data_IF_522628601248
#
_entry.id   IF_522628601248
#
_cell.length_a   1.000
_cell.length_b   1.000
_cell.length_c   1.000
_cell.angle_alpha   90.00
_cell.angle_beta   90.00
_cell.angle_gamma   90.00
#
_symmetry.space_group_name_H-M   'P 1'
#
loop_
_entity.id
_entity.type
_entity.pdbx_description
1 polymer ?
#
# COMPACT_ATOMS: atom_id res chain seq x y z
N UNK A 1 -9.19 30.64 22.27
CA UNK A 1 -8.56 30.11 23.30
C UNK A 1 -7.12 29.35 22.22
N UNK A 2 -5.66 30.31 22.69
CA UNK A 2 -4.43 29.95 22.40
C UNK A 2 -4.26 28.25 22.09
N UNK A 3 -4.36 27.66 20.79
CA UNK A 3 -3.98 26.35 20.73
C UNK A 3 -3.19 26.11 20.71
N UNK A 4 -2.79 25.09 21.65
CA UNK A 4 -0.80 25.35 21.93
C UNK A 4 -0.48 23.75 21.25
N UNK A 5 0.41 24.28 20.76
CA UNK A 5 1.35 23.32 19.73
C UNK A 5 2.87 23.32 20.43
N UNK A 6 3.14 21.23 20.67
CA UNK A 6 4.74 21.24 21.44
C UNK A 6 5.51 21.65 20.64
N UNK A 7 6.39 21.84 21.69
CA UNK A 7 8.36 21.85 20.86
C UNK A 7 8.47 20.63 20.29
N UNK A 8 7.96 19.36 20.65
CA UNK A 8 8.25 17.89 20.43
C UNK A 8 7.23 17.92 18.81
N UNK A 9 6.44 18.80 18.76
CA UNK A 9 5.34 18.45 17.32
C UNK A 9 6.32 19.36 16.46
N UNK A 10 6.43 20.35 16.62
CA UNK A 10 7.30 21.35 15.80
C UNK A 10 8.81 20.59 15.58
N UNK A 11 9.50 20.33 16.43
CA UNK A 11 10.88 19.40 15.83
C UNK A 11 10.29 18.55 15.11
N UNK A 12 9.11 17.35 15.07
CA UNK A 12 8.95 16.40 14.44
C UNK A 12 8.40 17.09 12.73
N UNK A 13 7.85 18.35 12.54
CA UNK A 13 7.51 18.45 11.27
C UNK A 13 8.61 19.40 11.01
N UNK A 14 9.43 19.94 11.40
CA UNK A 14 10.49 20.44 10.94
C UNK A 14 11.73 19.21 10.08
N UNK A 15 11.65 18.25 11.04
CA UNK A 15 12.68 17.41 10.85
C UNK A 15 12.04 16.37 9.42
N UNK A 16 10.81 16.35 8.97
CA UNK A 16 9.80 15.74 8.42
C UNK A 16 9.93 16.67 6.95
N UNK A 17 9.96 18.32 7.15
CA UNK A 17 10.38 18.83 5.98
C UNK A 17 11.41 19.25 5.43
N UNK A 18 12.23 19.08 6.62
CA UNK A 18 13.65 18.67 5.80
C UNK A 18 14.39 17.65 5.01
N UNK A 19 13.74 16.29 5.80
CA UNK A 19 13.76 15.18 4.62
C UNK A 19 13.10 15.18 3.22
N UNK A 20 12.12 15.97 3.06
CA UNK A 20 11.43 15.84 2.19
C UNK A 20 11.98 16.85 1.09
N UNK A 21 12.82 18.35 1.66
CA UNK A 21 13.67 18.92 0.65
C UNK A 21 14.78 18.29 0.38
N UNK A 22 15.75 16.89 0.69
CA UNK A 22 16.57 16.61 0.63
C UNK A 22 15.92 15.00 -0.51
N UNK A 23 15.08 15.20 -0.63
CA UNK A 23 13.93 14.07 -1.42
C UNK A 23 13.80 12.93 -1.02
N UNK A 24 14.08 12.26 0.76
CA UNK A 24 13.92 11.57 1.29
C UNK A 24 12.20 11.91 1.44
N UNK A 25 11.72 10.56 2.17
CA UNK A 25 10.86 10.50 2.39
C UNK A 25 10.73 9.59 3.96
N UNK A 26 10.06 9.97 4.61
CA UNK A 26 10.25 9.44 6.73
C UNK A 26 8.75 9.70 6.68
N UNK A 27 8.07 8.63 7.43
CA UNK A 27 6.79 8.30 8.42
C UNK A 27 6.75 9.18 8.97
N UNK A 28 5.60 9.96 9.11
CA UNK A 28 5.68 10.89 10.39
C UNK A 28 6.01 10.36 12.37
N UNK A 29 4.38 8.94 11.98
CA UNK A 29 4.82 8.33 13.49
C UNK A 29 6.11 7.41 13.11
N UNK A 30 6.42 7.16 14.30
CA UNK A 30 7.70 6.15 14.82
C UNK A 30 7.05 5.17 15.21
N UNK A 31 7.64 3.86 14.88
CA UNK A 31 7.16 2.16 15.87
C UNK A 31 7.04 2.29 17.25
N UNK A 32 7.34 3.28 17.80
CA UNK A 32 7.68 3.32 19.59
C UNK A 32 6.93 4.10 20.01
N UNK A 33 5.36 4.37 18.78
CA UNK A 33 4.21 5.07 19.17
C UNK A 33 3.10 4.13 19.88
N UNK A 34 3.70 2.40 19.35
CA UNK A 34 2.21 1.82 19.45
C UNK A 34 2.94 0.22 20.43
N UNK A 35 1.94 -0.29 20.68
CA UNK A 35 2.27 -1.30 21.66
C UNK A 35 2.75 -2.87 20.29
N UNK A 36 3.82 -3.54 20.84
CA UNK A 36 4.62 -4.37 20.03
C UNK A 36 3.71 -5.31 19.06
N UNK A 37 2.58 -5.73 19.52
CA UNK A 37 1.67 -6.52 18.93
C UNK A 37 0.76 -6.31 17.57
N UNK A 38 0.72 -4.85 17.21
CA UNK A 38 -0.13 -4.62 16.28
C UNK A 38 0.78 -3.72 15.07
N UNK A 39 1.99 -3.46 15.33
CA UNK A 39 3.01 -2.36 14.27
C UNK A 39 3.75 -3.37 13.59
N UNK A 40 3.71 -3.76 12.20
CA UNK A 40 4.61 -4.02 11.51
C UNK A 40 5.40 -3.40 10.76
N UNK A 41 6.55 -3.78 10.66
CA UNK A 41 7.70 -3.76 9.30
C UNK A 41 7.86 -4.54 7.99
N UNK A 42 7.39 -3.62 7.27
CA UNK A 42 7.18 -4.49 6.21
C UNK A 42 8.73 -3.94 5.15
N UNK A 43 9.72 -4.88 4.53
CA UNK A 43 10.71 -4.90 4.03
C UNK A 43 10.02 -5.00 2.48
N UNK A 44 10.02 -3.62 1.79
CA UNK A 44 9.50 -3.57 0.66
C UNK A 44 10.22 -4.44 -0.36
N UNK A 45 10.00 -4.80 -1.06
CA UNK A 45 11.39 -5.53 -2.35
C UNK A 45 11.05 -4.64 -3.18
N UNK A 46 9.82 -4.23 -4.04
CA UNK A 46 9.97 -2.66 -5.04
C UNK A 46 10.84 -1.70 -4.66
N UNK A 47 10.58 -1.26 -3.56
CA UNK A 47 11.35 0.06 -2.89
C UNK A 47 12.70 -0.16 -1.98
N UNK A 48 12.76 -0.98 -1.31
CA UNK A 48 13.61 -1.59 -0.99
C UNK A 48 13.69 -0.80 0.97
N UNK A 49 12.80 0.25 1.01
CA UNK A 49 12.58 0.95 2.13
C UNK A 49 11.78 -0.40 3.16
N UNK A 50 11.78 0.21 4.79
CA UNK A 50 11.10 -0.19 5.56
C UNK A 50 10.13 0.24 5.57
N UNK A 51 8.34 -0.18 5.34
CA UNK A 51 7.53 0.43 5.80
C UNK A 51 6.86 0.23 6.75
N UNK A 52 6.73 1.31 7.55
CA UNK A 52 5.50 1.38 8.30
C UNK A 52 4.46 1.30 8.72
N UNK A 53 3.87 -0.11 8.85
CA UNK A 53 2.38 -0.25 8.87
C UNK A 53 1.57 -0.46 10.11
N UNK A 54 0.75 0.18 10.80
CA UNK A 54 -0.15 0.06 12.17
C UNK A 54 -1.29 -0.70 12.31
N UNK A 55 -1.57 -1.15 11.54
CA UNK A 55 -2.48 -2.31 11.60
C UNK A 55 -2.00 -3.46 9.71
N UNK A 56 -3.08 -4.70 10.64
CA UNK A 56 -3.13 -5.66 9.10
C UNK A 56 -3.83 -5.53 8.54
N UNK A 57 -4.57 -4.37 8.85
CA UNK A 57 -5.90 -3.66 7.25
C UNK A 57 -4.84 -2.82 6.31
N UNK A 58 -4.13 -1.99 7.15
CA UNK A 58 -2.93 -1.11 6.27
C UNK A 58 -1.86 -2.17 5.57
N UNK A 59 -1.27 -3.39 6.20
CA UNK A 59 -0.20 -4.17 5.60
C UNK A 59 -1.32 -4.56 4.62
N UNK A 60 -2.40 -5.20 4.68
CA UNK A 60 -2.65 -5.68 3.21
C UNK A 60 -3.20 -4.88 2.29
N UNK A 61 -3.87 -3.46 2.81
CA UNK A 61 -3.91 -2.15 2.16
C UNK A 61 -2.26 -2.07 0.99
N UNK A 62 -1.47 -2.11 1.81
CA UNK A 62 -0.28 -1.96 1.10
C UNK A 62 -0.04 -2.74 -0.08
N UNK A 63 0.43 -4.16 0.47
CA UNK A 63 0.64 -5.04 -0.63
C UNK A 63 0.02 -5.13 -1.61
N UNK A 64 -1.85 -4.75 -1.34
CA UNK A 64 -2.58 -4.97 -2.91
C UNK A 64 -2.18 -3.47 -3.71
N UNK A 65 -1.55 -2.41 -3.05
CA UNK A 65 -1.49 -1.26 -3.80
C UNK A 65 0.05 -1.38 -4.65
N UNK A 66 0.62 -1.70 -3.43
CA UNK A 66 2.59 -1.38 -4.18
C UNK A 66 2.97 -2.41 -5.24
N UNK A 67 2.35 -3.42 -5.87
CA UNK A 67 2.92 -3.82 -7.41
C UNK A 67 1.76 -3.53 -8.65
N UNK A 68 0.59 -2.35 -8.13
CA UNK A 68 0.76 -1.84 -9.35
C UNK A 68 1.01 -1.37 -10.27
N UNK A 69 1.15 -1.60 -11.78
CA UNK A 69 1.87 -1.00 -12.65
C UNK A 69 1.73 0.72 -12.34
N UNK A 70 0.91 1.15 -12.22
CA UNK A 70 0.62 2.77 -12.58
C UNK A 70 1.28 3.26 -10.77
N UNK A 71 1.63 2.68 -10.10
CA UNK A 71 1.78 2.82 -8.76
C UNK A 71 3.29 3.34 -8.89
N UNK A 72 3.46 4.37 -8.06
CA UNK A 72 5.47 5.28 -8.48
C UNK A 72 5.74 5.07 -7.01
N UNK A 73 5.12 5.40 -6.09
CA UNK A 73 5.09 5.68 -4.54
C UNK A 73 4.67 5.51 -3.41
N UNK A 74 4.74 4.83 -1.90
CA UNK A 74 3.89 4.72 -1.51
C UNK A 74 4.47 5.56 -0.33
N UNK A 75 3.66 6.44 0.46
CA UNK A 75 4.16 7.20 1.47
C UNK A 75 3.03 7.12 2.65
N UNK A 76 3.75 6.53 4.03
CA UNK A 76 2.85 5.81 4.44
C UNK A 76 3.45 6.68 6.09
N UNK A 77 1.89 7.14 6.90
CA UNK A 77 1.77 7.59 7.88
C UNK A 77 2.19 9.23 7.64
N UNK A 78 1.68 9.38 6.43
CA UNK A 78 2.38 10.93 6.14
C UNK A 78 1.35 12.55 6.60
N UNK A 79 1.93 12.80 7.58
CA UNK A 79 1.54 14.12 7.93
C UNK A 79 0.56 15.21 7.64
N UNK A 80 -0.58 15.64 7.74
CA UNK A 80 -1.09 16.49 7.43
C UNK A 80 -0.42 17.91 8.37
N UNK A 81 -0.66 18.99 7.19
CA UNK A 81 -0.79 20.27 7.84
C UNK A 81 -1.20 20.40 8.51
N UNK A 82 -1.13 20.93 9.80
CA UNK A 82 -1.74 21.23 11.12
C UNK A 82 -2.44 22.64 11.43
N UNK A 83 -2.15 23.43 10.40
CA UNK A 83 -2.70 24.67 10.28
C UNK A 83 -4.32 24.27 9.31
N UNK A 84 -3.71 23.93 8.23
CA UNK A 84 -4.81 23.41 7.78
C UNK A 84 -6.29 22.53 8.40
N UNK A 85 -5.96 22.09 9.30
CA UNK A 85 -6.82 21.09 9.58
C UNK A 85 -7.59 21.41 11.02
N UNK A 86 -6.88 22.66 11.34
CA UNK A 86 -7.40 23.80 12.70
C UNK A 86 -8.22 24.00 12.05
N UNK A 87 -7.92 25.19 10.98
CA UNK A 87 -8.70 25.88 9.89
C UNK A 87 -10.34 25.23 9.60
N UNK A 88 -10.01 23.29 9.14
CA UNK A 88 -11.31 23.40 8.83
C UNK A 88 -12.18 22.56 9.88
N UNK A 89 -11.38 22.46 11.27
CA UNK A 89 -12.39 22.31 12.54
C UNK A 89 -13.13 23.20 12.97
N UNK A 90 -12.45 24.53 12.77
CA UNK A 90 -13.26 26.19 13.18
C UNK A 90 -14.19 26.29 12.38
N UNK A 91 -13.85 25.63 11.03
CA UNK A 91 -14.99 25.94 9.91
C UNK A 91 -16.08 24.96 10.37
N UNK A 92 -16.13 23.76 10.49
CA UNK A 92 -17.17 22.57 11.00
C UNK A 92 -17.57 22.32 12.72
N UNK A 93 -17.19 23.38 13.61
CA UNK A 93 -17.12 23.84 14.67
C UNK A 93 -16.65 22.47 15.46
N UNK A 94 -15.60 21.44 15.28
CA UNK A 94 -15.20 20.56 16.13
C UNK A 94 -13.87 20.64 16.32
N UNK A 95 -14.14 19.95 17.85
CA UNK A 95 -12.79 19.97 18.57
C UNK A 95 -11.36 19.30 17.51
N UNK A 96 -10.61 20.28 16.94
CA UNK A 96 -9.06 19.58 16.69
C UNK A 96 -8.94 18.17 17.69
N UNK A 97 -8.50 17.13 16.95
CA UNK A 97 -7.59 16.09 17.64
C UNK A 97 -6.69 16.71 18.20
N UNK A 98 -6.57 16.28 19.78
CA UNK A 98 -5.60 16.33 20.99
C UNK A 98 -5.14 15.51 21.45
N UNK A 99 -3.88 15.55 22.30
CA UNK A 99 -3.36 14.19 23.36
C UNK A 99 -4.12 14.25 24.63
N UNK A 100 -4.64 13.55 25.05
CA UNK A 100 -5.63 13.55 26.43
C UNK A 100 -5.06 13.87 27.60
N UNK A 101 -3.93 13.41 27.87
CA UNK A 101 -3.16 13.84 28.82
C UNK A 101 -2.73 15.13 28.80
N UNK A 102 -1.75 15.45 28.29
CA UNK A 102 -1.11 16.70 27.64
C UNK A 102 -2.17 17.77 26.99
N UNK A 103 -3.06 17.67 26.47
CA UNK A 103 -4.04 18.62 25.82
C UNK A 103 -3.27 19.46 24.71
N UNK A 104 -2.27 19.08 24.23
CA UNK A 104 -1.68 19.43 22.80
C UNK A 104 -2.32 18.89 21.52
N UNK A 105 -1.96 19.71 20.87
CA UNK A 105 -3.08 19.53 19.17
C UNK A 105 -1.55 18.34 18.81
N UNK A 106 -2.73 17.55 17.90
CA UNK A 106 -1.91 16.22 17.26
C UNK A 106 -2.04 16.69 15.78
N UNK A 107 -0.89 16.53 15.37
CA UNK A 107 -0.58 16.43 13.58
C UNK A 107 -1.63 15.45 13.65
N UNK A 108 -2.32 15.34 12.75
CA UNK A 108 -2.84 14.17 11.97
C UNK A 108 -1.91 13.52 10.50
N UNK A 109 -2.29 12.35 10.66
CA UNK A 109 -1.41 11.43 9.46
C UNK A 109 -2.51 10.84 8.55
N UNK A 110 -2.48 10.96 7.47
CA UNK A 110 -2.87 9.35 6.42
C UNK A 110 -2.39 8.51 6.39
N UNK A 111 -3.08 7.24 6.55
CA UNK A 111 -2.42 5.52 6.48
C UNK A 111 -1.23 5.92 5.39
N UNK A 112 -1.68 5.60 3.96
CA UNK A 112 -0.76 5.77 2.80
C UNK A 112 -1.83 6.78 1.72
N UNK A 113 -0.26 7.94 1.36
CA UNK A 113 -0.21 8.15 0.20
C UNK A 113 0.19 7.48 -1.30
N UNK A 114 -0.82 7.30 -2.03
CA UNK A 114 -0.41 6.58 -3.02
C UNK A 114 -0.16 7.39 -4.43
N UNK A 115 1.03 7.54 -4.44
CA UNK A 115 1.37 8.43 -6.52
C UNK A 115 1.22 7.50 -7.36
N UNK A 116 0.24 7.70 -8.27
CA UNK A 116 0.31 6.87 -9.41
C UNK A 116 0.97 7.64 -11.07
N UNK A 117 1.45 7.16 -11.35
CA UNK A 117 1.50 7.67 -13.23
C UNK A 117 0.60 6.90 -13.98
N UNK A 118 0.15 7.99 -14.84
CA UNK A 118 -0.77 7.69 -16.13
C UNK A 118 0.39 7.21 -16.77
N UNK A 119 -0.19 6.77 -18.46
CA UNK A 119 0.47 5.90 -19.81
C UNK A 119 0.99 7.56 -20.16
N UNK A 120 0.75 8.93 -19.93
CA UNK A 120 1.51 10.05 -19.91
C UNK A 120 2.64 10.28 -19.38
N UNK A 121 2.64 9.34 -18.06
CA UNK A 121 3.99 10.13 -17.28
C UNK A 121 3.20 11.19 -16.05
N UNK A 122 1.92 11.64 -16.26
CA UNK A 122 1.18 12.65 -15.50
C UNK A 122 0.99 11.98 -13.90
N UNK A 123 1.54 12.20 -13.07
CA UNK A 123 1.51 12.21 -11.82
C UNK A 123 -0.23 12.39 -10.73
N UNK A 124 -0.62 11.35 -10.32
CA UNK A 124 -1.63 12.07 -9.61
C UNK A 124 -1.60 11.17 -7.96
N UNK A 125 -1.75 12.03 -7.06
CA UNK A 125 -2.08 11.35 -5.61
C UNK A 125 -3.73 10.58 -5.22
N UNK A 126 -3.46 10.06 -4.56
CA UNK A 126 -4.54 9.10 -3.71
C UNK A 126 -3.96 8.80 -2.61
N UNK A 127 -5.23 9.31 -1.56
CA UNK A 127 -5.52 9.14 0.30
C UNK A 127 -6.16 8.04 0.12
N UNK A 128 -5.51 7.05 1.45
CA UNK A 128 -6.08 5.93 2.06
C UNK A 128 -5.79 6.36 3.48
N UNK A 129 -7.13 5.90 4.22
CA UNK A 129 -7.37 5.54 5.40
C UNK A 129 -7.80 4.21 5.77
N UNK A 130 -7.27 3.28 6.41
CA UNK A 130 -7.82 2.37 6.67
C UNK A 130 -8.16 1.80 7.74
N UNK A 131 -9.70 1.46 8.00
CA UNK A 131 -9.92 0.77 9.26
C UNK A 131 -10.56 -0.39 9.14
N UNK A 132 -10.86 -1.14 10.50
CA UNK A 132 -11.20 -2.32 10.84
C UNK A 132 -12.54 -3.00 10.35
N UNK A 133 -13.40 -1.72 10.95
CA UNK A 133 -14.76 -1.88 10.61
C UNK A 133 -14.82 -0.14 11.43
N UNK A 134 -15.78 0.38 10.77
CA UNK A 134 -16.04 1.63 10.92
C UNK A 134 -17.76 1.39 11.24
N UNK A 135 -18.43 1.71 12.69
CA UNK A 135 -19.77 2.43 13.34
C UNK A 135 -19.59 3.39 13.12
N UNK A 136 -20.02 4.02 12.29
CA UNK A 136 -20.21 5.34 11.93
C UNK A 136 -21.34 6.21 12.80
N UNK A 137 -21.94 5.41 13.00
CA UNK A 137 -23.18 5.83 14.10
C UNK A 137 -23.36 5.94 15.28
N UNK A 138 -22.27 4.81 15.93
CA UNK A 138 -21.77 4.53 17.50
C UNK A 138 -20.12 5.53 17.82
N UNK A 139 -19.59 5.92 16.85
CA UNK A 139 -17.72 6.31 17.29
C UNK A 139 -17.97 7.42 16.07
N UNK A 140 -18.69 8.47 17.00
CA UNK A 140 -18.98 10.33 16.50
C UNK A 140 -17.51 10.98 16.24
N UNK A 141 -16.57 10.72 17.48
CA UNK A 141 -15.29 10.69 17.43
C UNK A 141 -14.44 10.33 16.11
N UNK A 142 -14.49 9.19 15.53
CA UNK A 142 -13.74 8.39 14.96
C UNK A 142 -14.21 8.55 13.30
N UNK A 143 -15.74 9.29 13.35
CA UNK A 143 -16.30 9.54 12.29
C UNK A 143 -16.19 11.25 11.84
N UNK A 144 -15.72 12.04 12.97
CA UNK A 144 -14.96 13.43 12.93
C UNK A 144 -13.74 13.36 12.40
N UNK A 145 -13.19 12.56 12.63
CA UNK A 145 -11.44 12.72 12.77
C UNK A 145 -11.30 12.01 10.77
N UNK A 146 -12.02 10.89 10.59
CA UNK A 146 -12.44 10.65 9.16
C UNK A 146 -13.28 11.74 8.14
N UNK A 147 -13.89 12.56 8.70
CA UNK A 147 -14.53 14.01 8.05
C UNK A 147 -13.52 14.72 7.80
N UNK A 148 -12.49 15.08 9.00
CA UNK A 148 -11.46 15.94 8.73
C UNK A 148 -10.43 15.77 7.69
N UNK A 149 -9.95 14.62 7.67
CA UNK A 149 -8.99 14.32 6.89
C UNK A 149 -9.66 13.87 5.26
N UNK A 150 -10.69 13.77 5.07
CA UNK A 150 -11.24 13.93 3.51
C UNK A 150 -11.66 15.21 3.36
N UNK A 151 -11.73 16.12 3.92
CA UNK A 151 -11.79 17.80 3.46
C UNK A 151 -10.75 18.06 3.39
N UNK A 152 -9.68 17.79 4.47
CA UNK A 152 -8.22 17.73 4.10
C UNK A 152 -7.84 17.89 2.62
N UNK A 153 -8.12 16.54 1.85
CA UNK A 153 -7.71 16.22 0.94
C UNK A 153 -8.75 16.40 -0.82
N UNK A 154 -9.82 17.12 0.01
CA UNK A 154 -11.14 17.41 -0.69
C UNK A 154 -10.08 19.46 -1.52
N UNK A 155 -9.67 19.66 0.07
CA UNK A 155 -9.18 21.05 -0.34
C UNK A 155 -8.38 20.78 -1.68
N UNK A 156 -7.48 20.13 -1.74
CA UNK A 156 -5.81 19.77 -2.19
C UNK A 156 -6.69 19.00 -3.61
N UNK A 157 -7.42 18.97 -3.53
CA UNK A 157 -7.84 18.21 -4.98
C UNK A 157 -7.41 16.62 -5.03
N UNK A 158 -7.61 16.18 -4.24
CA UNK A 158 -6.91 14.98 -3.93
C UNK A 158 -7.66 13.62 -3.53
N UNK A 159 -8.16 12.90 -4.44
CA UNK A 159 -9.08 11.90 -4.00
C UNK A 159 -8.86 11.07 -2.81
N UNK A 160 -9.72 10.99 -1.96
CA UNK A 160 -9.32 10.04 -0.36
C UNK A 160 -10.27 9.12 -0.29
N UNK A 161 -9.65 7.34 -0.18
CA UNK A 161 -10.71 6.17 0.03
C UNK A 161 -10.42 5.61 1.72
N UNK A 162 -11.59 5.57 2.19
CA UNK A 162 -11.83 4.94 3.08
C UNK A 162 -11.56 3.29 2.94
N UNK A 163 -10.43 2.68 3.45
CA UNK A 163 -11.08 1.45 3.10
C UNK A 163 -11.26 0.64 4.62
N UNK A 164 -12.51 -0.26 4.14
CA UNK A 164 -12.31 -1.20 5.79
C UNK A 164 -12.05 -2.97 5.46
N UNK A 165 -11.49 -3.40 6.67
CA UNK A 165 -11.35 -4.87 6.44
C UNK A 165 -11.67 -5.82 5.53
N UNK A 166 -13.15 -5.74 5.60
CA UNK A 166 -13.85 -6.53 4.82
C UNK A 166 -13.96 -6.29 3.64
N UNK A 167 -13.22 -5.51 3.31
CA UNK A 167 -12.93 -4.92 1.37
C UNK A 167 -11.57 -5.25 1.10
N UNK A 168 -10.53 -5.87 1.97
CA UNK A 168 -9.68 -6.19 1.52
C UNK A 168 -9.14 -7.87 1.88
N UNK A 169 -9.30 -9.00 0.73
CA UNK A 169 -8.86 -9.70 0.67
C UNK A 169 -7.49 -10.18 1.15
N UNK A 170 -7.45 -11.16 2.62
CA UNK A 170 -6.77 -11.51 3.03
C UNK A 170 -5.81 -12.54 2.33
N UNK A 171 -6.55 -13.35 1.70
CA UNK A 171 -5.45 -14.24 0.59
C UNK A 171 -4.61 -13.53 -0.46
N UNK A 172 -5.12 -12.58 -0.92
CA UNK A 172 -4.66 -11.91 -2.32
C UNK A 172 -3.43 -11.35 -1.40
N UNK A 173 -2.98 -10.88 -0.47
CA UNK A 173 -2.49 -10.45 0.18
C UNK A 173 -1.01 -11.64 0.66
N UNK A 174 -1.98 -12.47 1.43
CA UNK A 174 -0.69 -13.43 1.36
C UNK A 174 0.09 -14.01 -0.01
N UNK A 175 -0.73 -14.27 -1.00
CA UNK A 175 0.04 -14.99 -2.28
C UNK A 175 0.66 -13.59 -3.12
N UNK A 176 0.78 -12.34 -2.85
CA UNK A 176 1.47 -11.53 -3.01
C UNK A 176 2.46 -11.20 -2.07
N UNK A 177 2.58 -11.30 -0.91
CA UNK A 177 3.60 -11.43 0.03
C UNK A 177 4.63 -12.19 -0.87
N UNK A 178 3.85 -13.90 -0.98
CA UNK A 178 4.60 -14.94 -1.40
C UNK A 178 5.45 -15.46 -2.65
N UNK A 179 4.85 -14.37 -3.59
CA UNK A 179 5.21 -13.84 -4.78
C UNK A 179 6.11 -12.90 -4.78
N UNK A 180 6.45 -11.68 -3.98
CA UNK A 180 7.13 -11.11 -3.49
C UNK A 180 8.45 -11.53 -3.08
N UNK A 181 8.56 -12.48 -2.99
CA UNK A 181 9.63 -13.39 -2.20
C UNK A 181 10.72 -13.58 -3.82
N UNK A 182 9.92 -13.74 -4.61
CA UNK A 182 10.55 -13.75 -6.05
C UNK A 182 10.70 -12.95 -7.08
N UNK A 183 10.66 -11.90 -6.49
CA UNK A 183 10.58 -10.06 -6.97
C UNK A 183 11.80 -9.97 -7.89
N UNK A 184 11.67 -9.06 -8.80
CA UNK A 184 12.98 -8.79 -9.43
C UNK A 184 12.99 -7.58 -10.07
N UNK A 185 13.33 -6.55 -9.73
CA UNK A 185 13.39 -4.97 -10.23
C UNK A 185 13.73 -4.56 -11.31
N UNK A 186 14.96 -5.20 -11.66
CA UNK A 186 15.88 -4.72 -13.29
C UNK A 186 15.59 -6.30 -14.28
N UNK A 187 14.36 -6.83 -13.92
CA UNK A 187 13.85 -8.36 -15.09
C UNK A 187 13.49 -7.38 -16.18
N UNK A 188 14.07 -8.22 -17.48
CA UNK A 188 13.92 -7.57 -18.83
C UNK A 188 12.17 -7.58 -19.17
N UNK A 189 12.05 -6.58 -19.42
CA UNK A 189 10.56 -6.47 -20.57
C UNK A 189 10.14 -7.62 -21.45
N UNK A 190 11.13 -7.79 -21.98
CA UNK A 190 11.02 -8.47 -23.29
C UNK A 190 11.48 -10.15 -23.06
N UNK A 191 11.95 -10.74 -22.18
CA UNK A 191 11.95 -11.66 -21.20
C UNK A 191 10.91 -12.49 -20.66
N UNK A 192 9.88 -10.99 -19.74
CA UNK A 192 8.65 -11.39 -19.63
C UNK A 192 7.88 -11.48 -20.17
N UNK A 193 7.80 -10.53 -21.69
CA UNK A 193 6.68 -10.53 -22.62
C UNK A 193 6.59 -12.02 -23.05
N UNK A 194 7.65 -12.31 -23.52
CA UNK A 194 7.88 -13.39 -24.34
C UNK A 194 7.63 -15.39 -23.38
N UNK A 195 7.86 -15.30 -21.93
CA UNK A 195 7.46 -16.16 -21.01
C UNK A 195 5.88 -15.65 -20.68
N UNK A 196 4.97 -14.85 -20.88
CA UNK A 196 3.46 -14.74 -20.89
C UNK A 196 2.82 -15.12 -21.29
N UNK A 197 3.77 -14.86 -23.08
CA UNK A 197 2.99 -15.41 -24.39
C UNK A 197 2.89 -16.60 -23.98
N UNK A 198 4.15 -17.43 -23.76
CA UNK A 198 4.24 -18.88 -23.65
C UNK A 198 3.57 -19.43 -22.59
N UNK A 199 3.38 -18.89 -21.20
CA UNK A 199 2.91 -19.25 -20.13
C UNK A 199 0.90 -19.45 -20.39
N UNK A 200 0.21 -17.95 -20.78
CA UNK A 200 -0.87 -18.14 -21.47
C UNK A 200 -1.35 -19.20 -22.52
N UNK A 201 -0.55 -19.66 -23.53
CA UNK A 201 -0.61 -20.44 -24.59
C UNK A 201 -0.36 -21.80 -24.09
N UNK A 202 0.22 -22.11 -23.54
CA UNK A 202 0.23 -23.54 -22.36
C UNK A 202 -0.65 -23.98 -21.52
N UNK A 203 -1.39 -22.68 -20.48
CA UNK A 203 -2.45 -23.13 -19.99
C UNK A 203 -3.61 -23.18 -20.29
N UNK A 204 -3.94 -22.38 -21.83
CA UNK A 204 -5.43 -22.49 -22.40
C UNK A 204 -5.12 -23.98 -23.52
N UNK A 205 -3.97 -24.05 -24.20
CA UNK A 205 -3.88 -25.46 -24.63
C UNK A 205 -4.23 -26.71 -23.66
N UNK A 206 -3.72 -26.47 -22.51
CA UNK A 206 -3.51 -27.45 -21.08
C UNK A 206 -4.33 -27.05 -19.63
N UNK A 207 -6.02 -26.87 -19.76
CA UNK A 207 -6.25 -25.93 -18.57
C UNK A 207 -6.23 -26.68 -17.30
N UNK A 208 -5.66 -27.83 -17.20
CA UNK A 208 -5.83 -28.57 -15.90
C UNK A 208 -4.32 -28.73 -15.35
N UNK A 209 -3.34 -28.65 -16.79
CA UNK A 209 -2.05 -28.87 -15.82
C UNK A 209 -1.90 -28.15 -14.74
N UNK A 210 -0.76 -28.57 -13.60
CA UNK A 210 -0.73 -28.02 -12.27
C UNK A 210 0.65 -26.81 -13.04
N UNK A 211 0.45 -26.08 -11.40
CA UNK A 211 1.56 -25.02 -12.12
C UNK A 211 2.67 -25.45 -12.35
N UNK A 212 3.18 -26.32 -11.19
CA UNK A 212 4.61 -26.67 -11.53
C UNK A 212 4.89 -26.98 -12.29
N UNK A 213 4.18 -27.75 -13.42
CA UNK A 213 3.80 -28.67 -14.74
C UNK A 213 4.40 -27.56 -15.74
N UNK A 214 3.40 -26.51 -15.62
CA UNK A 214 3.23 -24.94 -16.45
C UNK A 214 5.08 -24.53 -16.13
N UNK A 215 5.25 -24.24 -14.98
CA UNK A 215 6.95 -23.68 -14.86
C UNK A 215 8.23 -24.35 -15.16
N UNK A 216 7.42 -25.83 -14.90
CA UNK A 216 8.80 -26.37 -15.61
C UNK A 216 9.41 -26.91 -17.42
N UNK A 217 7.90 -26.69 -18.19
CA UNK A 217 7.95 -26.80 -19.39
C UNK A 217 8.10 -25.53 -19.66
N UNK A 218 8.05 -24.10 -18.87
CA UNK A 218 8.35 -23.01 -19.40
C UNK A 218 10.09 -22.98 -18.97
N UNK A 219 10.73 -23.44 -18.06
CA UNK A 219 12.22 -23.79 -17.57
C UNK A 219 12.48 -24.16 -18.76
N UNK A 220 12.07 -25.35 -19.63
CA UNK A 220 12.82 -26.30 -20.73
C UNK A 220 12.57 -24.96 -21.44
N UNK A 221 11.37 -24.59 -21.94
CA UNK A 221 11.46 -23.66 -23.42
C UNK A 221 12.22 -22.66 -23.46
N UNK A 222 12.62 -21.85 -22.62
CA UNK A 222 13.34 -20.96 -22.62
C UNK A 222 15.10 -21.10 -21.91
N UNK A 223 15.39 -22.37 -21.89
CA UNK A 223 16.92 -23.06 -21.42
C UNK A 223 16.60 -22.41 -20.09
N UNK A 224 15.52 -22.25 -19.26
CA UNK A 224 15.84 -21.84 -17.92
C UNK A 224 15.86 -22.92 -16.86
N UNK A 225 16.08 -23.10 -15.56
CA UNK A 225 16.06 -23.38 -14.51
C UNK A 225 14.33 -23.00 -14.23
N UNK A 226 13.74 -24.19 -13.24
CA UNK A 226 12.55 -23.73 -12.67
C UNK A 226 12.63 -22.36 -11.26
N UNK A 227 13.80 -22.56 -11.06
CA UNK A 227 14.04 -20.94 -10.16
C UNK A 227 13.53 -19.84 -11.01
N UNK A 228 14.45 -19.73 -12.47
CA UNK A 228 14.12 -18.74 -13.27
C UNK A 228 12.75 -18.05 -13.65
N UNK A 229 11.47 -19.68 -14.16
CA UNK A 229 10.29 -19.81 -14.31
C UNK A 229 9.54 -18.98 -13.12
N UNK A 230 9.67 -19.22 -11.87
CA UNK A 230 9.49 -18.91 -10.82
C UNK A 230 9.61 -17.39 -11.07
N UNK A 231 10.51 -16.87 -10.83
CA UNK A 231 10.76 -15.27 -10.83
C UNK A 231 10.03 -14.24 -12.16
N UNK A 232 9.86 -15.64 -13.23
CA UNK A 232 9.21 -14.74 -14.29
C UNK A 232 7.67 -14.56 -14.16
N UNK A 233 7.44 -15.63 -13.22
CA UNK A 233 6.15 -16.03 -13.06
C UNK A 233 5.51 -15.04 -12.10
N UNK A 234 6.05 -14.85 -10.98
CA UNK A 234 6.13 -14.23 -9.79
C UNK A 234 6.06 -12.64 -10.05
N UNK A 235 7.09 -12.31 -10.99
CA UNK A 235 7.10 -10.78 -11.45
C UNK A 235 6.20 -10.65 -12.83
N UNK A 236 5.44 -11.68 -13.61
CA UNK A 236 4.30 -11.15 -14.30
C UNK A 236 3.04 -11.13 -13.76
N UNK A 237 2.88 -11.56 -12.50
CA UNK A 237 1.44 -11.70 -11.54
C UNK A 237 1.54 -10.32 -11.09
N UNK A 238 2.97 -10.23 -10.09
CA UNK A 238 3.22 -8.83 -9.45
C UNK A 238 2.82 -7.56 -10.39
N UNK A 239 3.45 -7.95 -11.89
CA UNK A 239 3.19 -6.74 -12.60
C UNK A 239 1.39 -6.59 -13.26
N UNK A 240 0.77 -6.98 -13.13
CA UNK A 240 -0.37 -7.89 -13.76
C UNK A 240 -0.51 -7.75 -15.13
N UNK A 241 1.14 -8.13 -15.75
CA UNK A 241 0.62 -9.13 -16.87
C UNK A 241 0.24 -10.77 -16.86
N UNK A 242 0.04 -11.31 -16.03
CA UNK A 242 -1.11 -12.59 -15.88
C UNK A 242 -1.63 -11.96 -14.56
N UNK A 243 -3.38 -11.98 -15.16
CA UNK A 243 -4.52 -12.34 -14.34
C UNK A 243 -5.05 -13.16 -13.41
N UNK A 244 -4.66 -13.58 -12.12
CA UNK A 244 -4.63 -14.68 -11.59
C UNK A 244 -5.73 -14.34 -10.38
N UNK A 245 -6.84 -15.33 -10.14
CA UNK A 245 -7.67 -15.50 -8.73
C UNK A 245 -6.22 -15.49 -7.71
N UNK A 246 -6.70 -14.66 -7.56
CA UNK A 246 -5.53 -14.80 -5.89
C UNK A 246 -6.61 -14.50 -4.38
N UNK A 247 -7.90 -14.83 -4.33
CA UNK A 247 -8.82 -14.47 -3.36
C UNK A 247 -8.69 -15.96 -2.99
N UNK A 248 -8.45 -17.04 -3.40
CA UNK A 248 -7.91 -18.29 -2.95
C UNK A 248 -6.42 -18.54 -2.70
N UNK A 249 -5.92 -19.84 -1.85
CA UNK A 249 -4.99 -19.73 -1.68
C UNK A 249 -3.98 -20.75 -2.99
N UNK A 250 -3.04 -19.42 -3.62
CA UNK A 250 -2.26 -20.30 -4.62
C UNK A 250 -1.62 -21.67 -4.61
N UNK A 251 -1.96 -22.40 -5.22
CA UNK A 251 -1.28 -23.74 -4.73
C UNK A 251 -1.09 -24.04 -6.27
N UNK A 252 0.83 -24.59 -5.82
CA UNK A 252 1.52 -24.76 -7.09
C UNK A 252 1.15 -26.45 -7.91
N UNK A 253 0.35 -27.28 -7.25
CA UNK A 253 0.03 -28.70 -7.67
C UNK A 253 -1.24 -28.25 -8.03
N UNK A 254 -2.25 -27.35 -8.25
CA UNK A 254 -3.38 -27.56 -9.07
C UNK A 254 -3.43 -26.78 -10.07
N UNK A 255 -4.02 -26.72 -10.70
CA UNK A 255 -4.51 -26.04 -12.08
C UNK A 255 -4.28 -24.21 -11.86
N UNK A 256 -4.02 -24.08 -12.92
CA UNK A 256 -3.74 -22.00 -12.63
C UNK A 256 -4.34 -21.47 -12.62
N UNK A 257 -5.12 -20.31 -11.58
CA UNK A 257 -6.44 -20.31 -11.58
C UNK A 257 -6.52 -18.37 -12.01
N UNK A 258 -6.22 -18.55 -13.51
CA UNK A 258 -6.60 -17.15 -14.45
C UNK A 258 -7.71 -16.95 -14.26
N UNK A 259 -8.02 -15.50 -14.56
CA UNK A 259 -9.12 -14.57 -14.72
C UNK A 259 -9.27 -14.12 -16.04
#
# INVERSE_FOLDING_TARGET
>A
MKLFNSEANNKKIRAFNEAQQKGEYRPFLSPSFMSAGTRSIFKCPVTGRDILLLSQTEKHGYINLIFRPNVVEIKEQYPLDLQTTIDICEEEGWIHPRDHETGELKVCTTDLIVIESDKNGRRTRKAYSFKYQVELDKEWRTKQKLMLEQKYWARLGVQFELVERMQICKMTAYNLINLSNWYERDLSEQELDEFVAFFLQYVRAKPLSALTEVLREAGNTFRHNTRRANKLFANSVLRLKIKLDLSRKLEYHQSVPLL
#
